data_IF_658426816780
#
_entry.id   IF_658426816780
#
_cell.length_a   1.000
_cell.length_b   1.000
_cell.length_c   1.000
_cell.angle_alpha   90.00
_cell.angle_beta   90.00
_cell.angle_gamma   90.00
#
_symmetry.space_group_name_H-M   'P 1'
#
loop_
_entity.id
_entity.type
_entity.pdbx_description
1 polymer ?
#
# COMPACT_ATOMS: atom_id res chain seq x y z
N UNK A 1 63.14 8.35 -13.32
CA UNK A 1 62.44 9.39 -12.66
C UNK A 1 60.77 9.37 -13.81
N UNK A 2 61.03 9.75 -15.01
CA UNK A 2 59.80 9.37 -15.80
C UNK A 2 58.79 8.04 -16.05
N UNK A 3 59.57 6.86 -15.87
CA UNK A 3 58.85 5.55 -16.01
C UNK A 3 58.08 5.37 -14.56
N UNK A 4 58.08 5.68 -13.13
CA UNK A 4 57.94 5.58 -12.15
C UNK A 4 56.13 6.00 -12.36
N UNK A 5 56.24 7.23 -13.00
CA UNK A 5 55.02 8.37 -13.14
C UNK A 5 54.31 7.87 -13.61
N UNK A 6 54.58 7.23 -15.43
CA UNK A 6 53.96 6.21 -16.04
C UNK A 6 53.10 4.88 -15.36
N UNK A 7 53.89 4.27 -14.82
CA UNK A 7 53.11 3.00 -13.87
C UNK A 7 52.03 3.43 -12.65
N UNK A 8 52.33 4.19 -11.91
CA UNK A 8 51.34 5.14 -10.85
C UNK A 8 50.26 5.48 -11.84
N UNK A 9 50.23 6.07 -13.20
CA UNK A 9 49.70 6.60 -13.85
C UNK A 9 48.38 5.27 -14.17
N UNK A 10 48.94 4.28 -14.80
CA UNK A 10 48.81 3.27 -15.44
C UNK A 10 47.67 2.38 -14.20
N UNK A 11 48.27 2.16 -12.84
CA UNK A 11 47.75 2.10 -11.65
C UNK A 11 46.46 2.46 -11.30
N UNK A 12 46.21 3.96 -11.09
CA UNK A 12 45.37 4.42 -11.19
C UNK A 12 44.63 4.76 -11.97
N UNK A 13 44.86 4.39 -13.55
CA UNK A 13 43.30 4.17 -14.52
C UNK A 13 42.84 2.74 -14.14
N UNK A 14 43.61 1.87 -14.12
CA UNK A 14 43.35 0.42 -13.75
C UNK A 14 42.55 0.11 -12.69
N UNK A 15 42.83 1.16 -11.33
CA UNK A 15 41.88 1.11 -9.61
C UNK A 15 40.29 1.52 -10.56
N UNK A 16 40.52 2.35 -11.47
CA UNK A 16 39.07 3.46 -11.88
C UNK A 16 38.19 2.32 -12.29
N UNK A 17 38.86 1.70 -13.37
CA UNK A 17 38.14 1.16 -14.06
C UNK A 17 37.87 -0.33 -13.47
N UNK A 18 37.90 -0.90 -12.55
CA UNK A 18 37.83 -1.94 -11.36
C UNK A 18 36.06 -1.42 -10.54
N UNK A 19 36.78 -0.63 -10.08
CA UNK A 19 35.59 0.07 -9.42
C UNK A 19 34.26 0.45 -9.82
N UNK A 20 34.38 0.66 -11.26
CA UNK A 20 33.20 1.43 -11.86
C UNK A 20 32.54 -0.30 -12.78
N UNK A 21 33.25 -1.18 -13.12
CA UNK A 21 32.74 -2.67 -12.84
C UNK A 21 32.44 -3.32 -12.14
N UNK A 22 32.21 -3.43 -10.53
CA UNK A 22 31.44 -3.95 -9.78
C UNK A 22 30.33 -2.88 -8.91
N UNK A 23 29.84 -1.98 -9.06
CA UNK A 23 29.00 -1.20 -8.49
C UNK A 23 27.74 -1.51 -9.26
N UNK A 24 27.40 -2.40 -9.72
CA UNK A 24 26.07 -2.92 -10.37
C UNK A 24 25.45 -3.90 -9.88
N UNK A 25 25.28 -3.96 -8.55
CA UNK A 25 25.02 -4.98 -7.79
C UNK A 25 23.33 -4.88 -7.31
N UNK A 26 22.71 -4.48 -8.46
CA UNK A 26 21.08 -4.08 -8.37
C UNK A 26 20.16 -5.34 -8.59
N UNK A 27 19.57 -6.41 -7.74
CA UNK A 27 18.75 -7.36 -8.35
C UNK A 27 17.49 -6.67 -8.72
N UNK A 28 17.30 -6.73 -9.96
CA UNK A 28 15.95 -6.51 -10.40
C UNK A 28 14.83 -7.13 -10.16
N UNK A 29 13.87 -7.05 -9.54
CA UNK A 29 12.62 -7.39 -8.69
C UNK A 29 12.19 -8.57 -9.76
N UNK A 30 11.06 -9.71 -9.22
CA UNK A 30 10.22 -10.13 -10.21
C UNK A 30 9.24 -9.38 -11.05
N UNK A 31 9.17 -10.03 -12.05
CA UNK A 31 8.41 -9.19 -13.50
C UNK A 31 7.60 -9.27 -13.03
N UNK A 32 6.62 -7.69 -12.69
CA UNK A 32 4.78 -8.10 -12.33
C UNK A 32 3.78 -8.71 -13.19
N UNK A 33 2.88 -9.58 -12.43
CA UNK A 33 2.12 -10.20 -13.61
C UNK A 33 1.39 -9.49 -14.88
N UNK A 34 1.41 -10.00 -16.02
CA UNK A 34 0.79 -9.12 -17.17
C UNK A 34 -0.56 -8.82 -16.32
N UNK A 35 -1.17 -7.54 -16.55
CA UNK A 35 -2.53 -7.23 -16.64
C UNK A 35 -3.64 -8.25 -17.67
N UNK A 36 -4.17 -8.67 -17.84
CA UNK A 36 -5.43 -9.49 -18.25
C UNK A 36 -6.64 -8.53 -17.78
N UNK A 37 -7.40 -8.03 -18.71
CA UNK A 37 -8.37 -7.15 -19.01
C UNK A 37 -9.53 -8.06 -18.58
N UNK A 38 -10.55 -7.89 -17.70
CA UNK A 38 -11.71 -8.19 -16.68
C UNK A 38 -11.17 -9.10 -16.16
N UNK A 39 -9.72 -9.26 -15.43
CA UNK A 39 -9.64 -10.67 -14.64
C UNK A 39 -8.99 -9.21 -13.07
N UNK A 40 -9.82 -7.91 -13.28
CA UNK A 40 -9.37 -6.91 -12.22
C UNK A 40 -10.85 -6.79 -11.20
N UNK A 41 -10.94 -6.60 -9.67
CA UNK A 41 -12.13 -6.50 -9.37
C UNK A 41 -11.91 -4.63 -9.12
N UNK A 42 -12.59 -3.94 -9.48
CA UNK A 42 -12.82 -2.32 -9.21
C UNK A 42 -12.51 -2.20 -7.86
N UNK A 43 -11.90 -1.48 -7.85
CA UNK A 43 -11.24 -0.67 -6.17
C UNK A 43 -12.19 0.40 -5.84
N UNK A 44 -12.89 0.06 -4.29
CA UNK A 44 -13.70 0.51 -3.49
C UNK A 44 -13.22 2.27 -3.59
N UNK A 45 -14.20 3.02 -3.52
CA UNK A 45 -14.50 4.39 -3.78
C UNK A 45 -15.16 4.86 -2.84
N UNK A 46 -14.73 6.45 -2.88
CA UNK A 46 -15.91 7.40 -1.73
C UNK A 46 -15.96 6.70 -0.35
N UNK A 47 -14.89 6.01 0.48
CA UNK A 47 -14.94 5.89 1.77
C UNK A 47 -15.32 7.02 2.39
N UNK A 48 -16.21 6.82 3.38
CA UNK A 48 -16.18 7.89 4.44
C UNK A 48 -16.10 7.04 5.48
N UNK A 49 -16.64 8.63 6.65
CA UNK A 49 -17.08 8.14 8.19
C UNK A 49 -17.79 8.77 8.92
N UNK A 50 -19.01 8.27 9.65
CA UNK A 50 -19.66 8.85 10.22
C UNK A 50 -19.45 8.82 11.79
N UNK A 51 -19.61 9.95 12.61
CA UNK A 51 -19.01 9.63 14.35
C UNK A 51 -20.33 9.61 15.15
N UNK A 52 -20.03 8.32 16.03
CA UNK A 52 -20.85 8.04 16.92
C UNK A 52 -20.30 8.27 18.22
N UNK A 53 -20.83 7.96 19.32
CA UNK A 53 -20.15 8.08 20.97
C UNK A 53 -18.89 7.50 21.25
N UNK A 54 -18.81 6.25 20.79
CA UNK A 54 -17.93 5.26 21.05
C UNK A 54 -17.43 4.54 19.81
N UNK A 55 -18.10 4.72 18.50
CA UNK A 55 -17.60 3.61 17.48
C UNK A 55 -18.04 4.78 15.96
N UNK A 56 -16.85 4.82 15.21
CA UNK A 56 -17.53 5.21 13.62
C UNK A 56 -18.10 4.06 12.91
N UNK A 57 -18.95 4.59 11.92
CA UNK A 57 -19.27 3.92 10.73
C UNK A 57 -18.49 4.10 9.52
N UNK A 58 -17.90 3.20 8.67
CA UNK A 58 -16.96 3.35 7.78
C UNK A 58 -18.29 3.28 6.67
N UNK A 59 -18.48 3.82 5.85
CA UNK A 59 -19.34 3.60 4.56
C UNK A 59 -18.30 4.32 3.02
N UNK A 60 -18.44 3.23 1.94
CA UNK A 60 -17.81 3.26 0.58
C UNK A 60 -18.96 2.93 -0.25
N UNK A 61 -17.88 3.45 -1.41
CA UNK A 61 -19.41 3.02 -2.39
C UNK A 61 -18.36 2.13 -3.79
N UNK A 62 -18.76 1.08 -4.60
CA UNK A 62 -18.06 0.39 -5.54
C UNK A 62 -19.29 -0.09 -6.74
N UNK A 63 -18.92 0.08 -8.04
CA UNK A 63 -19.34 -0.18 -9.02
C UNK A 63 -17.98 -0.68 -9.35
N UNK A 64 -18.84 -2.22 -10.60
CA UNK A 64 -18.08 -2.73 -11.52
C UNK A 64 -17.75 -2.21 -12.76
N UNK A 65 -16.53 -2.15 -13.44
CA UNK A 65 -16.15 -1.13 -14.29
C UNK A 65 -16.14 -2.35 -15.30
N UNK A 66 -17.12 -2.79 -16.22
CA UNK A 66 -17.40 -3.51 -17.34
C UNK A 66 -16.07 -3.18 -18.35
N UNK A 67 -14.97 -2.51 -18.30
CA UNK A 67 -14.12 -2.01 -19.61
C UNK A 67 -12.62 -2.54 -18.89
N UNK A 68 -12.53 -2.19 -17.16
CA UNK A 68 -10.85 -2.67 -16.90
C UNK A 68 -11.24 -3.70 -15.75
N UNK A 69 -12.21 -3.50 -14.68
CA UNK A 69 -12.58 -4.09 -13.33
C UNK A 69 -13.91 -5.07 -13.93
N UNK A 70 -13.97 -6.24 -14.37
CA UNK A 70 -15.21 -6.90 -14.52
C UNK A 70 -15.90 -8.04 -13.62
N UNK A 71 -14.52 -8.00 -12.65
CA UNK A 71 -15.14 -9.02 -11.41
C UNK A 71 -15.81 -8.65 -10.41
N UNK A 72 -17.03 -9.00 -9.88
CA UNK A 72 -17.56 -8.57 -8.94
C UNK A 72 -17.13 -9.68 -7.74
N UNK A 73 -16.65 -8.50 -6.64
CA UNK A 73 -16.22 -8.87 -5.12
C UNK A 73 -17.40 -9.59 -4.69
N UNK A 74 -16.66 -10.50 -3.85
CA UNK A 74 -17.52 -11.02 -2.73
C UNK A 74 -17.93 -10.54 -1.15
N UNK A 75 -16.98 -9.85 -1.12
CA UNK A 75 -16.24 -9.28 0.17
C UNK A 75 -15.57 -8.15 0.52
N UNK A 76 -15.53 -7.40 0.93
CA UNK A 76 -14.81 -6.09 1.59
C UNK A 76 -14.05 -6.40 3.00
N UNK A 77 -12.62 -6.25 2.41
CA UNK A 77 -11.42 -6.68 3.90
C UNK A 77 -11.00 -4.66 4.14
N UNK A 78 -11.76 -4.79 5.53
CA UNK A 78 -11.30 -3.41 6.36
C UNK A 78 -9.67 -3.21 6.75
N UNK A 79 -9.37 -1.98 6.71
CA UNK A 79 -7.94 -2.22 7.31
C UNK A 79 -7.70 -0.86 8.25
N UNK A 80 -6.98 -1.26 9.48
CA UNK A 80 -6.72 0.01 10.26
C UNK A 80 -5.51 0.14 10.75
N UNK A 81 -5.06 1.52 11.14
CA UNK A 81 -3.83 1.65 11.50
C UNK A 81 -3.76 2.57 12.72
N UNK A 82 -3.58 2.61 13.87
CA UNK A 82 -3.69 3.40 15.23
C UNK A 82 -2.39 3.84 15.57
N UNK A 83 -2.16 5.15 15.96
CA UNK A 83 -1.62 5.70 15.91
C UNK A 83 -1.56 6.77 16.87
N UNK A 84 -0.63 6.86 18.31
CA UNK A 84 -0.36 7.72 19.27
C UNK A 84 -0.77 9.32 19.09
N UNK A 85 -0.63 10.22 19.82
CA UNK A 85 -0.92 11.82 18.93
C UNK A 85 0.86 12.04 18.96
N UNK A 86 1.09 11.57 20.28
CA UNK A 86 2.98 12.06 20.29
C UNK A 86 3.60 11.09 19.19
N UNK A 87 3.12 9.94 18.47
CA UNK A 87 4.20 9.15 17.71
C UNK A 87 4.97 10.18 16.86
N UNK A 88 5.93 9.78 16.51
CA UNK A 88 7.13 10.21 16.06
C UNK A 88 6.67 10.26 14.08
N UNK A 89 7.51 11.59 13.43
CA UNK A 89 7.36 11.75 12.19
C UNK A 89 8.46 11.02 11.79
N UNK A 90 7.60 10.11 10.30
CA UNK A 90 8.59 8.95 9.77
C UNK A 90 8.19 7.66 10.31
N UNK A 91 7.67 7.45 11.58
CA UNK A 91 7.81 6.30 11.95
C UNK A 91 6.69 5.33 11.09
N UNK A 92 7.15 4.12 10.71
CA UNK A 92 6.28 3.00 10.13
C UNK A 92 5.11 2.79 10.75
N UNK A 93 3.68 2.39 10.65
CA UNK A 93 2.76 2.13 10.86
C UNK A 93 1.87 1.00 9.93
N UNK A 94 1.70 -0.01 10.75
CA UNK A 94 1.41 -1.24 10.02
C UNK A 94 -0.43 -1.11 9.83
N UNK A 95 -1.03 -1.39 9.00
CA UNK A 95 -2.35 -1.60 8.50
C UNK A 95 -2.76 -2.65 9.28
N UNK A 96 -3.76 -3.31 9.80
CA UNK A 96 -3.97 -4.37 10.59
C UNK A 96 -5.53 -4.67 9.90
N UNK A 97 -6.23 -5.73 9.40
CA UNK A 97 -7.26 -5.63 9.49
C UNK A 97 -8.43 -6.01 10.56
N UNK A 98 -9.25 -5.60 10.50
CA UNK A 98 -9.80 -5.21 11.56
C UNK A 98 -11.80 -5.79 11.68
N UNK A 99 -12.31 -6.05 10.08
CA UNK A 99 -13.11 -6.85 9.96
C UNK A 99 -13.17 -7.09 8.31
N UNK A 100 -14.16 -7.87 8.03
CA UNK A 100 -14.47 -8.26 6.79
C UNK A 100 -16.06 -8.13 6.22
N UNK A 101 -16.48 -7.02 5.41
CA UNK A 101 -18.16 -6.81 4.82
C UNK A 101 -18.30 -7.56 4.01
N UNK A 102 -19.62 -9.01 3.80
CA UNK A 102 -19.82 -9.50 2.71
C UNK A 102 -20.74 -8.59 1.79
N UNK A 103 -20.93 -8.74 0.62
CA UNK A 103 -21.53 -8.03 -0.23
C UNK A 103 -23.03 -8.42 0.25
N UNK A 104 -24.12 -7.59 0.26
CA UNK A 104 -24.44 -6.50 -0.60
C UNK A 104 -23.93 -5.46 0.62
N UNK A 105 -23.38 -5.51 1.56
CA UNK A 105 -23.21 -4.17 2.38
C UNK A 105 -22.19 -3.62 2.08
N UNK A 106 -22.36 -2.26 2.45
CA UNK A 106 -21.06 -1.26 2.06
C UNK A 106 -20.80 -0.93 3.49
N UNK A 107 -20.59 -1.14 4.50
CA UNK A 107 -20.69 -0.45 5.96
C UNK A 107 -20.02 -1.08 6.71
N UNK A 108 -19.06 -0.99 7.87
CA UNK A 108 -18.41 -1.37 9.00
C UNK A 108 -18.71 -0.62 10.49
N UNK A 109 -18.43 -1.15 11.39
CA UNK A 109 -18.99 -0.16 12.59
C UNK A 109 -17.12 -0.36 13.17
N UNK A 110 -16.96 0.39 13.28
CA UNK A 110 -15.36 0.32 14.29
C UNK A 110 -15.33 1.08 15.69
N UNK A 111 -14.89 0.06 16.70
CA UNK A 111 -14.50 0.78 17.96
C UNK A 111 -13.41 1.77 17.79
N UNK A 112 -13.76 2.56 18.52
CA UNK A 112 -12.71 3.42 18.77
C UNK A 112 -12.32 4.02 20.13
N UNK A 113 -10.94 4.24 20.43
CA UNK A 113 -10.80 5.09 21.67
C UNK A 113 -9.84 6.16 21.79
N UNK A 114 -9.92 7.28 22.14
CA UNK A 114 -9.67 8.45 22.63
C UNK A 114 -8.26 8.51 22.85
N UNK A 115 -7.54 9.52 22.07
CA UNK A 115 -6.02 9.93 22.67
C UNK A 115 -5.29 8.97 20.89
N UNK A 116 -6.13 8.83 20.17
CA UNK A 116 -5.47 7.60 18.66
C UNK A 116 -5.71 8.67 17.16
N UNK A 117 -5.08 8.46 16.80
CA UNK A 117 -5.14 8.77 14.89
C UNK A 117 -5.48 7.15 14.30
N UNK A 118 -6.37 7.23 13.45
CA UNK A 118 -7.02 6.13 12.98
C UNK A 118 -6.70 6.65 11.46
N UNK A 119 -6.18 5.60 10.82
CA UNK A 119 -5.74 5.27 9.45
C UNK A 119 -7.02 4.23 8.86
N UNK A 120 -7.60 4.33 8.26
CA UNK A 120 -8.17 3.28 7.01
C UNK A 120 -8.19 3.51 5.93
N UNK A 121 -8.91 2.22 5.38
CA UNK A 121 -8.38 1.40 3.94
C UNK A 121 -9.52 0.52 3.78
N UNK A 122 -9.81 0.38 2.94
CA UNK A 122 -11.04 -0.96 1.99
C UNK A 122 -10.78 -0.89 0.95
N UNK A 123 -10.60 -2.88 1.23
CA UNK A 123 -9.91 -3.34 -0.21
C UNK A 123 -11.50 -4.48 -0.59
N UNK A 124 -11.31 -4.15 -1.79
CA UNK A 124 -12.61 -5.67 -2.50
C UNK A 124 -11.60 -6.95 -2.40
N UNK A 125 -12.48 -7.66 -2.29
CA UNK A 125 -12.00 -9.15 -2.56
C UNK A 125 -13.19 -10.16 -3.09
N UNK A 126 -12.51 -10.76 -3.60
CA UNK A 126 -13.44 -12.05 -5.23
C UNK A 126 -13.06 -13.41 -4.72
N UNK A 127 -12.93 -14.32 -5.77
CA UNK A 127 -12.45 -15.75 -5.70
C UNK A 127 -11.48 -15.75 -6.04
N UNK A 128 -10.74 -16.60 -5.97
CA UNK A 128 -9.40 -17.28 -6.17
C UNK A 128 -8.42 -16.15 -5.49
N UNK A 129 -8.58 -15.55 -4.50
CA UNK A 129 -7.52 -14.70 -3.64
C UNK A 129 -7.20 -13.81 -4.41
N UNK A 130 -8.13 -13.29 -5.37
CA UNK A 130 -8.30 -11.90 -5.67
C UNK A 130 -8.64 -10.98 -5.40
N UNK A 131 -7.90 -9.57 -5.17
CA UNK A 131 -7.94 -8.71 -4.56
C UNK A 131 -7.71 -7.34 -5.51
N UNK A 132 -8.55 -6.18 -5.16
CA UNK A 132 -8.42 -4.67 -5.46
C UNK A 132 -7.78 -4.06 -5.16
N UNK A 133 -6.74 -2.67 -6.17
CA UNK A 133 -5.98 -2.12 -4.80
C UNK A 133 -6.99 -1.35 -3.68
N UNK A 134 -6.18 -0.77 -3.12
CA UNK A 134 -7.07 -0.04 -1.64
C UNK A 134 -7.65 1.04 -2.04
N UNK A 135 -8.68 1.11 -1.28
CA UNK A 135 -9.25 2.70 -1.31
C UNK A 135 -8.69 3.88 -1.02
N UNK A 136 -8.76 5.14 -1.23
CA UNK A 136 -8.12 6.31 -0.50
C UNK A 136 -8.19 5.74 1.00
N UNK A 137 -7.11 6.44 1.67
CA UNK A 137 -6.69 5.87 3.05
C UNK A 137 -7.77 7.49 3.31
N UNK A 138 -8.57 7.27 4.44
CA UNK A 138 -8.99 8.35 5.36
C UNK A 138 -8.32 8.59 6.88
N UNK A 139 -8.20 9.60 7.69
CA UNK A 139 -7.73 9.63 8.84
C UNK A 139 -8.88 10.54 9.85
N UNK A 140 -9.04 9.82 10.78
CA UNK A 140 -10.19 9.93 11.81
C UNK A 140 -8.85 10.41 13.32
N UNK A 141 -8.98 11.19 13.58
CA UNK A 141 -8.67 11.81 15.30
C UNK A 141 -9.67 11.97 16.18
N UNK A 142 -9.72 10.44 16.74
CA UNK A 142 -10.18 10.58 18.36
C UNK A 142 -9.81 11.67 19.32
N UNK A 143 -9.76 12.65 19.48
CA UNK A 143 -9.58 13.78 20.80
C UNK A 143 -10.07 12.90 22.39
#
# INVERSE_FOLDING_TARGET
MKNKKAVIQALLVLSCVFILAFSGCGKKGLPLAPEIKGQKIATPVDLKYITGDKEIILSWNHEVDNKTAFVKPKAFEIFMAKKTFDACVGCPFEFTTIGVVSMPSMEFFAKIEKGFKYYFRVQATGDDDMRSEYSKTILFESK
#
